data_IF_417375400784
#
_entry.id   IF_417375400784
#
_cell.length_a   1.000
_cell.length_b   1.000
_cell.length_c   1.000
_cell.angle_alpha   90.00
_cell.angle_beta   90.00
_cell.angle_gamma   90.00
#
_symmetry.space_group_name_H-M   'P 1'
#
loop_
_entity.id
_entity.type
_entity.pdbx_description
1 polymer ?
#
# COMPACT_ATOMS: atom_id res chain seq x y z
N UNK A 1 -12.29 -10.60 17.83
CA UNK A 1 -11.67 -9.32 17.18
C UNK A 1 -11.07 -10.41 15.88
N UNK A 2 -11.84 -9.10 14.57
CA UNK A 2 -11.95 -9.51 13.28
C UNK A 2 -10.48 -9.59 12.69
N UNK A 3 -9.86 -10.69 11.85
CA UNK A 3 -8.16 -10.70 12.04
C UNK A 3 -8.10 -10.50 10.58
N UNK A 4 -9.23 -10.16 9.81
CA UNK A 4 -9.18 -10.70 8.39
C UNK A 4 -8.79 -9.08 7.48
N UNK A 5 -9.08 -8.26 8.22
CA UNK A 5 -9.05 -7.12 7.68
C UNK A 5 -7.99 -6.25 8.13
N UNK A 6 -7.37 -5.20 7.72
CA UNK A 6 -7.35 -3.98 8.35
C UNK A 6 -7.54 -2.79 7.84
N UNK A 7 -8.40 -1.36 8.05
CA UNK A 7 -8.88 -0.49 7.50
C UNK A 7 -7.82 0.49 8.81
N UNK A 8 -7.49 1.87 7.64
CA UNK A 8 -7.01 3.13 8.63
C UNK A 8 -6.84 3.83 7.38
N UNK A 9 -7.27 5.77 7.78
CA UNK A 9 -7.10 6.35 6.88
C UNK A 9 -6.44 7.35 7.31
N UNK A 10 -6.00 8.81 6.29
CA UNK A 10 -5.88 9.75 6.37
C UNK A 10 -5.75 11.14 5.98
N UNK A 11 -6.02 12.13 6.26
CA UNK A 11 -6.76 13.37 5.26
C UNK A 11 -5.56 14.07 5.35
N UNK A 12 -4.87 14.98 4.06
CA UNK A 12 -3.56 15.06 3.45
C UNK A 12 -4.07 16.50 2.88
N UNK A 13 -3.40 17.49 3.26
CA UNK A 13 -3.27 18.94 2.73
C UNK A 13 -3.03 19.15 1.37
N UNK A 14 -3.19 18.38 0.27
CA UNK A 14 -2.86 18.29 -1.14
C UNK A 14 -3.99 17.89 -1.95
N UNK A 15 -3.81 18.15 -3.02
CA UNK A 15 -4.99 17.72 -3.83
C UNK A 15 -4.13 16.42 -4.61
N UNK A 16 -5.74 15.59 -5.43
CA UNK A 16 -5.44 13.42 -5.53
C UNK A 16 -4.55 13.56 -6.46
N UNK A 17 -4.09 14.59 -7.10
CA UNK A 17 -3.31 14.26 -8.03
C UNK A 17 -1.52 14.01 -7.42
N UNK A 18 -1.27 14.82 -6.33
CA UNK A 18 -0.19 15.09 -5.48
C UNK A 18 -0.13 14.15 -4.99
N UNK A 19 -0.96 13.53 -4.72
CA UNK A 19 -1.32 12.54 -2.85
C UNK A 19 -0.71 10.86 -3.98
N UNK A 20 -1.58 10.99 -5.27
CA UNK A 20 -1.72 10.06 -6.01
C UNK A 20 -0.19 9.44 -6.67
N UNK A 21 0.51 10.65 -7.05
CA UNK A 21 2.02 10.30 -7.68
C UNK A 21 2.66 9.89 -6.23
N UNK A 22 2.47 10.16 -4.95
CA UNK A 22 3.40 9.27 -3.66
C UNK A 22 2.99 8.02 -3.74
N UNK A 23 1.69 8.00 -3.91
CA UNK A 23 0.88 6.18 -3.67
C UNK A 23 1.43 5.28 -4.41
N UNK A 24 1.62 5.67 -5.82
CA UNK A 24 2.46 4.96 -7.04
C UNK A 24 3.58 4.68 -7.10
N UNK A 25 4.22 5.39 -5.72
CA UNK A 25 5.84 5.21 -5.61
C UNK A 25 5.99 4.24 -4.56
N UNK A 26 5.13 3.78 -4.09
CA UNK A 26 5.39 2.72 -2.82
C UNK A 26 6.28 3.05 -1.59
N UNK A 27 6.16 4.12 -0.89
CA UNK A 27 7.37 4.57 0.06
C UNK A 27 7.30 3.82 0.94
N UNK A 28 6.02 2.61 1.34
CA UNK A 28 5.93 1.84 2.62
C UNK A 28 6.96 0.16 2.27
N UNK A 29 7.33 0.34 0.84
CA UNK A 29 8.16 -0.99 0.70
C UNK A 29 9.40 -0.78 -0.41
N UNK A 30 9.22 0.22 -0.98
CA UNK A 30 10.46 0.84 -1.88
C UNK A 30 11.17 1.77 -1.41
N UNK A 31 12.68 1.53 -1.29
CA UNK A 31 13.69 2.50 -0.77
C UNK A 31 14.93 2.89 -1.84
N UNK A 32 14.72 1.97 -2.61
CA UNK A 32 15.96 1.75 -3.50
C UNK A 32 15.58 2.20 -4.71
N UNK A 33 14.51 2.32 -5.08
CA UNK A 33 14.05 2.88 -6.37
C UNK A 33 13.55 4.46 -6.19
N UNK A 34 13.74 5.37 -6.46
CA UNK A 34 13.40 6.70 -6.32
C UNK A 34 12.03 6.80 -7.85
N UNK A 35 11.27 7.11 -7.41
CA UNK A 35 9.62 7.70 -8.23
C UNK A 35 8.61 7.01 -8.32
N UNK A 36 7.54 7.17 -8.78
CA UNK A 36 6.03 7.09 -9.29
C UNK A 36 6.05 5.87 -10.17
N UNK A 37 6.14 4.08 -9.99
CA UNK A 37 5.62 3.54 -11.12
C UNK A 37 4.29 3.64 -11.88
N UNK A 38 4.99 3.59 -13.70
CA UNK A 38 3.33 3.23 -14.41
C UNK A 38 2.89 1.85 -14.37
N UNK A 39 1.81 2.40 -13.36
CA UNK A 39 1.24 0.97 -13.30
C UNK A 39 0.23 0.67 -13.64
N UNK A 40 -0.15 -1.05 -14.54
CA UNK A 40 -0.88 -0.92 -15.25
C UNK A 40 -1.79 -2.20 -14.59
N UNK A 41 -2.87 -2.60 -14.65
CA UNK A 41 -3.58 -3.97 -14.19
C UNK A 41 -3.04 -4.72 -15.04
N UNK A 42 -2.71 -5.85 -14.31
CA UNK A 42 -2.19 -7.09 -14.80
C UNK A 42 -1.01 -7.63 -14.61
N UNK A 43 -0.39 -6.09 -14.67
CA UNK A 43 1.16 -6.20 -14.31
C UNK A 43 1.66 -6.60 -12.93
N UNK A 44 3.06 -6.97 -12.74
CA UNK A 44 3.57 -7.44 -11.45
C UNK A 44 4.38 -6.19 -11.49
N UNK A 45 4.42 -5.56 -10.64
CA UNK A 45 5.52 -4.33 -10.26
C UNK A 45 6.69 -4.90 -9.14
N UNK A 46 7.87 -5.11 -8.83
CA UNK A 46 8.89 -5.22 -7.99
C UNK A 46 9.26 -4.04 -6.85
N UNK A 47 8.62 -4.12 -5.73
CA UNK A 47 8.79 -3.17 -4.66
C UNK A 47 9.98 -4.01 -4.51
N UNK A 48 11.09 -2.89 -3.71
CA UNK A 48 12.17 -3.46 -3.45
C UNK A 48 12.56 -2.54 -1.71
N UNK A 49 13.21 -3.35 -1.19
CA UNK A 49 13.27 -2.90 0.54
C UNK A 49 14.89 -3.45 0.51
N UNK A 50 15.80 -2.32 1.28
CA UNK A 50 16.99 -2.67 1.39
C UNK A 50 17.62 -3.43 2.47
N UNK A 51 16.68 -3.82 3.54
CA UNK A 51 16.55 -4.45 4.72
C UNK A 51 15.64 -5.75 4.58
N UNK A 52 14.39 -5.62 3.77
CA UNK A 52 13.88 -6.54 3.86
C UNK A 52 13.56 -7.75 2.24
N UNK A 53 14.09 -7.31 1.55
CA UNK A 53 14.13 -7.95 0.38
C UNK A 53 13.10 -7.52 -0.91
N UNK A 54 12.79 -7.99 -1.94
CA UNK A 54 11.84 -7.94 -2.89
C UNK A 54 10.30 -8.50 -2.27
N UNK A 55 9.38 -7.09 -3.06
CA UNK A 55 8.08 -7.58 -3.03
C UNK A 55 7.33 -7.67 -4.24
N UNK A 56 7.10 -8.42 -4.63
CA UNK A 56 6.17 -8.58 -6.26
C UNK A 56 4.94 -8.50 -5.55
N UNK A 57 4.25 -7.27 -6.39
CA UNK A 57 2.99 -6.65 -6.39
C UNK A 57 2.50 -6.89 -7.43
N UNK A 58 1.24 -7.72 -7.72
CA UNK A 58 0.34 -7.85 -8.78
C UNK A 58 -0.46 -6.38 -8.65
N UNK A 59 -0.75 -5.83 -9.73
CA UNK A 59 -1.78 -4.86 -9.65
C UNK A 59 -2.85 -5.55 -10.36
N UNK A 60 -4.45 -5.32 -9.47
CA UNK A 60 -5.21 -5.78 -9.89
C UNK A 60 -6.53 -4.59 -10.39
N UNK A 61 -6.31 -3.70 -9.83
CA UNK A 61 -6.83 -2.49 -10.37
C UNK A 61 -6.48 -0.86 -10.35
N UNK A 62 -6.44 -0.15 -11.55
CA UNK A 62 -5.68 1.20 -11.17
C UNK A 62 -6.46 2.11 -11.93
N UNK A 63 -7.02 2.94 -11.34
CA UNK A 63 -7.65 4.03 -11.45
C UNK A 63 -6.91 5.53 -11.25
N UNK A 64 -5.90 6.08 -12.05
CA UNK A 64 -5.42 7.41 -11.90
C UNK A 64 -5.83 7.87 -11.41
N UNK A 65 -5.96 8.97 -9.98
CA UNK A 65 -6.03 9.51 -9.00
C UNK A 65 -6.78 9.13 -8.36
N UNK A 66 -7.62 7.82 -8.16
CA UNK A 66 -9.00 7.69 -7.53
C UNK A 66 -8.60 6.56 -7.01
N UNK A 67 -8.63 5.24 -7.33
CA UNK A 67 -8.12 3.84 -6.40
C UNK A 67 -6.88 3.38 -7.23
N UNK A 68 -5.84 2.56 -6.69
CA UNK A 68 -5.62 1.25 -6.38
C UNK A 68 -5.79 -0.02 -5.35
N UNK A 69 -5.85 -1.01 -6.37
CA UNK A 69 -5.40 -2.20 -5.88
C UNK A 69 -4.74 -3.38 -6.20
N UNK A 70 -4.34 -4.22 -5.84
CA UNK A 70 -2.89 -4.99 -5.60
C UNK A 70 -2.91 -6.30 -4.95
N UNK A 71 -1.99 -7.23 -5.17
CA UNK A 71 -1.85 -8.56 -4.06
C UNK A 71 -0.21 -8.34 -4.08
N UNK A 72 -0.14 -8.61 -2.91
CA UNK A 72 1.95 -8.79 -2.45
C UNK A 72 1.34 -9.82 -1.51
N UNK A 73 2.59 -10.89 -1.32
CA UNK A 73 3.07 -11.39 -0.37
C UNK A 73 3.69 -11.24 0.58
N UNK A 74 3.35 -10.09 1.68
CA UNK A 74 4.12 -9.04 2.43
C UNK A 74 4.93 -10.03 3.69
N UNK A 75 4.08 -11.35 4.28
CA UNK A 75 5.35 -12.60 4.62
C UNK A 75 5.94 -12.56 4.30
N UNK A 76 6.37 -13.08 2.71
CA UNK A 76 7.35 -14.25 1.96
C UNK A 76 7.98 -13.35 0.93
N UNK A 77 8.79 -12.40 1.14
CA UNK A 77 9.55 -11.23 0.43
C UNK A 77 10.45 -12.77 -0.74
N UNK A 78 9.99 -11.98 -1.99
CA UNK A 78 10.80 -12.80 -3.06
C UNK A 78 9.54 -13.43 -4.09
N UNK A 79 8.63 -13.82 -3.34
CA UNK A 79 7.63 -14.68 -3.73
C UNK A 79 6.10 -14.27 -4.36
N UNK A 80 5.90 -14.14 -5.33
CA UNK A 80 5.06 -13.99 -6.28
C UNK A 80 3.60 -14.32 -5.28
N UNK A 81 2.92 -13.36 -5.81
CA UNK A 81 1.42 -13.24 -4.77
C UNK A 81 0.39 -14.27 -5.23
N UNK A 82 0.66 -15.47 -4.81
CA UNK A 82 -0.95 -16.27 -4.82
C UNK A 82 -2.49 -16.32 -4.07
N UNK A 83 -3.10 -16.94 -4.43
CA UNK A 83 -4.30 -17.50 -3.16
C UNK A 83 -2.60 -18.21 -1.74
N UNK A 84 -3.37 -18.05 -0.82
CA UNK A 84 -2.85 -18.42 0.20
C UNK A 84 -1.26 -18.13 0.86
N UNK A 85 -0.63 -17.10 0.11
CA UNK A 85 0.19 -16.26 0.37
C UNK A 85 0.47 -14.94 0.16
N UNK A 86 -0.96 -14.13 0.12
CA UNK A 86 -0.78 -12.88 -0.31
C UNK A 86 -2.33 -12.44 0.63
N UNK A 87 -2.13 -11.21 0.99
CA UNK A 87 -3.33 -10.39 0.89
C UNK A 87 -3.50 -9.42 -0.11
N UNK A 88 -4.91 -8.65 -0.13
CA UNK A 88 -5.16 -7.55 -0.92
C UNK A 88 -5.36 -6.29 -0.40
N UNK A 89 -4.57 -5.53 -0.80
CA UNK A 89 -4.71 -3.63 -0.73
C UNK A 89 -5.23 -2.92 -1.47
N UNK A 90 -6.29 -1.93 -0.49
CA UNK A 90 -6.47 -1.65 -1.95
C UNK A 90 -7.17 0.28 -1.10
N UNK A 91 -6.88 1.13 -1.83
CA UNK A 91 -6.10 2.66 -1.55
C UNK A 91 -6.82 3.21 -2.15
N UNK A 92 -8.09 4.46 -1.39
CA UNK A 92 -9.24 5.04 -2.02
C UNK A 92 -8.65 6.09 -2.17
N UNK A 93 -8.81 7.32 -2.84
CA UNK A 93 -8.20 8.80 -2.63
C UNK A 93 -9.83 9.91 -2.99
N UNK A 94 -10.38 10.26 -2.03
CA UNK A 94 -11.20 10.83 -2.31
C UNK A 94 -11.16 12.71 -1.82
N UNK A 95 -10.81 13.31 -3.04
CA UNK A 95 -11.41 14.86 -2.54
C UNK A 95 -12.36 15.45 -1.96
N UNK A 96 -11.89 15.90 -0.39
CA UNK A 96 -12.94 16.90 0.35
C UNK A 96 -12.00 18.34 0.40
N UNK A 97 -12.80 19.53 0.07
CA UNK A 97 -12.21 21.03 0.49
C UNK A 97 -11.18 21.06 -0.22
N UNK A 98 -10.45 20.28 -1.21
CA UNK A 98 -9.07 20.85 -1.81
C UNK A 98 -8.30 19.96 -1.12
N UNK A 99 -8.16 19.03 0.11
CA UNK A 99 -7.43 18.10 0.29
C UNK A 99 -8.01 16.77 -0.28
N UNK A 100 -7.39 16.06 0.29
CA UNK A 100 -7.38 14.37 -0.33
C UNK A 100 -7.43 13.29 0.86
N UNK A 101 -8.54 12.78 1.15
CA UNK A 101 -8.36 11.75 2.30
C UNK A 101 -7.88 10.61 1.54
N UNK A 102 -6.88 9.67 2.15
CA UNK A 102 -6.13 8.62 1.35
C UNK A 102 -6.74 7.09 2.78
N UNK A 103 -7.67 6.55 2.05
CA UNK A 103 -8.13 5.42 2.54
C UNK A 103 -7.38 4.29 2.33
N UNK A 104 -6.99 2.89 2.99
CA UNK A 104 -6.06 1.48 3.18
C UNK A 104 -7.10 0.99 3.28
N UNK A 105 -7.35 -0.34 2.81
CA UNK A 105 -8.22 -1.37 3.68
C UNK A 105 -7.57 -3.12 2.59
N UNK A 106 -6.42 -3.64 3.90
CA UNK A 106 -5.77 -4.45 3.84
C UNK A 106 -6.72 -5.90 4.08
N UNK A 107 -7.30 -6.63 3.00
CA UNK A 107 -7.63 -8.02 3.30
C UNK A 107 -7.21 -9.35 2.91
N UNK A 108 -7.37 -10.64 3.20
CA UNK A 108 -7.54 -11.99 3.44
C UNK A 108 -6.37 -12.36 4.57
N UNK A 109 -5.94 -12.12 5.59
CA UNK A 109 -5.38 -12.45 6.01
C UNK A 109 -5.64 -13.98 6.72
N UNK A 110 -6.82 -14.24 7.01
CA UNK A 110 -7.40 -15.35 7.13
C UNK A 110 -7.23 -16.39 6.12
N UNK A 111 -6.83 -16.03 4.83
CA UNK A 111 -6.21 -16.73 3.95
C UNK A 111 -4.79 -17.33 4.07
N UNK A 112 -4.14 -16.56 5.03
CA UNK A 112 -2.25 -16.61 5.47
C UNK A 112 -2.94 -17.97 5.94
N UNK A 113 -1.25 -19.10 5.96
CA UNK A 113 -0.69 -20.18 7.12
C UNK A 113 -1.11 -19.34 8.27
N UNK A 114 -1.20 -20.26 9.45
CA UNK A 114 -1.37 -19.91 10.85
C UNK A 114 -0.88 -19.02 11.80
N UNK A 115 1.09 -19.66 10.93
CA UNK A 115 2.22 -19.06 11.50
C UNK A 115 2.25 -17.66 10.92
N UNK A 116 1.68 -17.38 9.95
CA UNK A 116 2.27 -15.98 9.43
C UNK A 116 0.86 -14.70 9.13
N UNK A 117 -0.25 -15.78 10.07
CA UNK A 117 -1.69 -14.62 9.87
C UNK A 117 -1.53 -13.43 11.24
N UNK A 118 -1.18 -14.21 12.43
CA UNK A 118 -1.18 -12.96 12.95
C UNK A 118 0.27 -12.27 13.41
N UNK A 119 1.23 -12.50 12.76
CA UNK A 119 2.26 -11.89 12.55
C UNK A 119 2.15 -10.84 11.88
N UNK A 120 1.48 -11.35 10.41
CA UNK A 120 1.52 -9.87 9.64
C UNK A 120 0.42 -9.64 9.63
N UNK A 121 -0.37 -9.78 10.22
CA UNK A 121 -1.48 -8.53 10.49
C UNK A 121 -1.27 -7.76 11.76
N UNK A 122 -0.61 -7.91 12.67
CA UNK A 122 0.01 -6.97 13.75
C UNK A 122 0.72 -6.25 13.10
N UNK A 123 1.88 -6.56 12.00
CA UNK A 123 3.06 -6.05 11.83
C UNK A 123 2.52 -4.90 10.63
N UNK A 124 1.23 -5.42 9.73
CA UNK A 124 0.95 -4.53 8.68
C UNK A 124 -0.08 -3.36 9.88
N UNK A 125 -0.71 -3.83 10.66
CA UNK A 125 -1.30 -2.47 11.38
C UNK A 125 -0.70 -1.67 11.85
N UNK A 126 0.67 -1.78 11.91
CA UNK A 126 1.31 -0.89 12.90
C UNK A 126 1.78 -0.18 11.71
N UNK A 127 2.59 -0.92 10.62
CA UNK A 127 2.88 -0.54 9.52
C UNK A 127 1.77 0.82 8.82
N UNK A 128 1.14 0.26 8.40
CA UNK A 128 -0.44 1.17 8.26
C UNK A 128 -0.20 2.87 8.30
N UNK A 129 -0.14 2.80 9.75
CA UNK A 129 -0.18 4.00 10.60
C UNK A 129 0.65 4.91 10.13
N UNK A 130 2.11 4.28 10.25
CA UNK A 130 3.27 4.63 10.41
C UNK A 130 3.48 5.40 8.64
N UNK A 131 3.21 4.66 7.83
CA UNK A 131 3.25 4.58 6.68
C UNK A 131 2.34 5.95 5.70
N UNK A 132 1.34 5.76 6.47
CA UNK A 132 0.22 6.49 5.89
C UNK A 132 0.70 8.25 6.04
N UNK A 133 1.07 8.18 7.59
CA UNK A 133 1.74 9.44 8.79
C UNK A 133 3.07 10.08 7.37
N UNK A 134 3.61 9.39 7.36
CA UNK A 134 5.06 9.68 7.06
C UNK A 134 4.80 10.20 5.31
N UNK A 135 3.51 9.27 4.18
CA UNK A 135 3.29 10.00 2.93
C UNK A 135 3.21 11.23 3.37
N UNK A 136 1.82 11.54 4.47
CA UNK A 136 1.22 12.78 4.47
C UNK A 136 2.03 13.80 4.58
N UNK A 137 3.38 13.53 5.43
CA UNK A 137 4.16 14.80 5.78
C UNK A 137 5.29 14.78 4.97
N UNK A 138 5.61 13.81 3.84
CA UNK A 138 6.31 14.01 2.65
C UNK A 138 5.30 14.73 1.89
N UNK A 139 4.20 14.16 1.76
CA UNK A 139 3.46 14.96 0.32
C UNK A 139 3.17 16.25 1.11
N UNK A 140 2.71 17.11 2.13
CA UNK A 140 2.57 18.69 2.59
C UNK A 140 4.02 19.00 2.31
N UNK A 141 5.07 18.49 3.08
CA UNK A 141 6.48 19.26 3.35
C UNK A 141 6.90 19.87 1.89
N UNK A 142 6.67 18.98 0.41
CA UNK A 142 7.07 19.44 -0.90
C UNK A 142 6.36 20.62 -1.63
N UNK A 143 5.29 21.29 -0.71
CA UNK A 143 4.52 22.43 -1.11
C UNK A 143 4.72 23.62 -0.60
N UNK A 144 5.55 23.52 0.46
CA UNK A 144 6.09 25.05 0.38
C UNK A 144 7.93 24.99 -0.20
#
# INVERSE_FOLDING_TARGET
MDIDHIEREVLIDAPAERVWAKVTAFPWVNDTTPGAFDLREGEVVVAEHSEYGKFPMLMERVEPGRFLAYRWASAFPGQEPVAGNSTRVELTLTEEDGRTRLRVVEAGFAALPEEHRRPAFDDNTHGWTDQLERLRQRVEQQAG
#
